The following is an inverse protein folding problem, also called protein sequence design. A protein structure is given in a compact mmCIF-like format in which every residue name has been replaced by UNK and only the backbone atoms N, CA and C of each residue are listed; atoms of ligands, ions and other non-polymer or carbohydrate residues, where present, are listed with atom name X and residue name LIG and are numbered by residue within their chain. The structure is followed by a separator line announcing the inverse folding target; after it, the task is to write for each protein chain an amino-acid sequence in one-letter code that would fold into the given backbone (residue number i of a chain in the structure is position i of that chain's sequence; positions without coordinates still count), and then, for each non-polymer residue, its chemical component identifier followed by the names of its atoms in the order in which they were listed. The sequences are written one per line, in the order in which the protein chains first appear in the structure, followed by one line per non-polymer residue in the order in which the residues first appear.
data_IF_522828588461
#
_entry.id   IF_522828588461
#
_cell.length_a   1.000
_cell.length_b   1.000
_cell.length_c   1.000
_cell.angle_alpha   90.00
_cell.angle_beta   90.00
_cell.angle_gamma   90.00
#
_symmetry.space_group_name_H-M   'P 1'
#
loop_
_entity.id
_entity.type
_entity.pdbx_description
1 polymer ?
#
# COMPACT_ATOMS: atom_id res chain seq x y z
N UNK A 1 -23.41 -22.50 27.83
CA UNK A 1 -24.46 -21.10 28.28
C UNK A 1 -23.89 -20.13 27.92
N UNK A 2 -22.73 -19.55 27.91
CA UNK A 2 -22.14 -18.23 27.77
C UNK A 2 -22.38 -17.81 26.15
N UNK A 3 -22.19 -18.55 25.43
CA UNK A 3 -22.87 -17.99 23.81
C UNK A 3 -23.98 -17.67 23.64
N UNK A 4 -25.43 -17.97 24.83
CA UNK A 4 -26.73 -17.71 23.78
C UNK A 4 -26.54 -16.56 24.56
N UNK A 5 -26.05 -16.12 24.99
CA UNK A 5 -26.13 -14.60 26.29
C UNK A 5 -25.24 -13.61 25.79
N UNK A 6 -24.09 -13.51 25.12
CA UNK A 6 -23.41 -13.38 24.39
C UNK A 6 -24.16 -12.59 22.75
N UNK A 7 -24.83 -13.66 22.09
CA UNK A 7 -26.08 -13.44 21.07
C UNK A 7 -26.88 -12.72 21.25
N UNK A 8 -28.11 -12.38 22.61
CA UNK A 8 -28.97 -11.88 22.89
C UNK A 8 -28.53 -10.32 23.31
N UNK A 9 -27.31 -10.32 23.25
CA UNK A 9 -26.25 -8.83 24.05
C UNK A 9 -26.32 -8.25 22.33
N UNK A 10 -25.89 -9.21 21.54
CA UNK A 10 -25.66 -7.97 20.40
C UNK A 10 -27.07 -8.09 18.90
N UNK A 11 -27.88 -8.81 19.90
CA UNK A 11 -29.00 -8.63 18.86
C UNK A 11 -29.76 -7.28 19.36
N UNK A 12 -29.73 -7.22 20.82
CA UNK A 12 -30.20 -5.89 21.85
C UNK A 12 -29.57 -5.01 21.37
N UNK A 13 -28.40 -4.62 20.78
CA UNK A 13 -27.63 -3.41 20.46
C UNK A 13 -27.85 -2.95 19.43
N UNK A 14 -28.14 -4.01 18.49
CA UNK A 14 -28.40 -3.84 16.81
C UNK A 14 -29.81 -2.87 16.81
N UNK A 15 -30.48 -3.66 17.40
CA UNK A 15 -32.26 -3.21 17.67
C UNK A 15 -32.27 -1.39 18.26
N UNK A 16 -31.45 -1.01 19.01
CA UNK A 16 -31.29 -0.02 19.65
C UNK A 16 -30.60 1.01 18.63
N UNK A 17 -29.69 0.30 17.57
CA UNK A 17 -29.51 1.39 16.50
C UNK A 17 -30.53 1.34 15.57
N UNK A 18 -31.08 0.72 15.72
CA UNK A 18 -32.31 0.81 14.22
C UNK A 18 -33.48 1.73 15.05
N UNK A 19 -33.26 1.74 16.03
CA UNK A 19 -34.69 2.64 16.58
C UNK A 19 -34.27 4.08 16.87
N UNK A 20 -32.92 4.67 16.28
CA UNK A 20 -32.68 6.14 16.81
C UNK A 20 -32.74 7.22 15.32
N UNK A 21 -33.03 8.61 16.14
CA UNK A 21 -33.63 9.52 15.29
C UNK A 21 -32.61 10.16 14.42
N UNK A 22 -31.13 9.82 14.98
CA UNK A 22 -29.90 9.89 13.81
C UNK A 22 -29.71 9.48 12.23
N UNK A 23 -30.58 8.32 11.92
CA UNK A 23 -30.88 7.75 10.59
C UNK A 23 -31.71 8.58 10.07
N UNK A 24 -33.15 9.50 10.59
CA UNK A 24 -33.97 10.13 9.70
C UNK A 24 -32.99 11.31 9.14
N UNK A 25 -31.85 11.78 9.79
CA UNK A 25 -31.44 13.18 9.89
C UNK A 25 -30.42 13.26 8.58
N UNK A 26 -29.75 12.19 8.41
CA UNK A 26 -28.94 12.07 7.20
C UNK A 26 -29.30 11.49 5.67
N UNK A 27 -30.68 11.25 5.68
CA UNK A 27 -30.93 11.20 4.46
C UNK A 27 -31.34 12.48 3.86
N UNK A 28 -31.54 13.94 4.66
CA UNK A 28 -31.98 14.76 4.22
C UNK A 28 -30.92 16.04 3.84
N UNK A 29 -29.95 15.79 4.67
CA UNK A 29 -28.14 16.53 4.36
C UNK A 29 -27.45 15.33 2.80
N UNK A 30 -28.14 14.78 2.31
CA UNK A 30 -27.38 14.30 0.64
C UNK A 30 -27.82 14.92 0.02
N UNK A 31 -28.82 15.74 0.02
CA UNK A 31 -29.57 16.09 -0.67
C UNK A 31 -29.32 18.06 -1.65
N UNK A 32 -28.55 18.67 -0.52
CA UNK A 32 -27.77 19.78 -0.54
C UNK A 32 -26.53 19.92 -1.12
N UNK A 33 -26.00 18.81 -1.12
CA UNK A 33 -24.27 19.02 -1.71
C UNK A 33 -24.04 18.59 -3.17
N UNK A 34 -25.24 18.92 -3.93
CA UNK A 34 -25.20 18.11 -5.45
C UNK A 34 -24.73 19.73 -6.30
N UNK A 35 -24.47 21.23 -5.67
CA UNK A 35 -24.51 22.05 -6.65
C UNK A 35 -23.34 23.14 -5.31
N UNK A 36 -21.47 22.89 -6.36
CA UNK A 36 -20.66 23.52 -6.09
C UNK A 36 -19.14 22.67 -5.88
N UNK A 37 -19.17 22.45 -7.92
CA UNK A 37 -17.55 22.13 -7.86
C UNK A 37 -17.58 22.27 -9.22
N UNK A 38 -17.93 23.47 -10.58
CA UNK A 38 -16.71 23.78 -11.01
C UNK A 38 -15.55 23.76 -11.33
N UNK A 39 -14.76 23.22 -12.25
CA UNK A 39 -13.28 23.56 -12.20
C UNK A 39 -12.90 24.76 -12.63
N UNK A 40 -12.01 25.35 -11.49
CA UNK A 40 -11.59 26.66 -11.77
C UNK A 40 -10.12 26.54 -12.53
N UNK A 41 -9.91 27.07 -13.87
CA UNK A 41 -8.57 27.04 -14.56
C UNK A 41 -7.86 27.99 -13.65
N UNK A 42 -6.80 27.27 -13.25
CA UNK A 42 -5.30 28.21 -12.62
C UNK A 42 -4.36 27.54 -13.83
N UNK A 43 -4.71 28.61 -14.90
CA UNK A 43 -3.28 29.09 -15.66
C UNK A 43 -2.22 29.28 -14.71
N UNK A 44 -0.48 28.80 -14.66
CA UNK A 44 0.62 29.55 -14.16
C UNK A 44 1.59 27.96 -14.45
N UNK A 45 2.06 27.85 -15.94
CA UNK A 45 3.10 27.17 -16.37
C UNK A 45 3.73 27.83 -17.94
N UNK A 46 3.85 29.46 -18.04
CA UNK A 46 4.01 29.71 -19.35
C UNK A 46 5.64 30.74 -19.22
N UNK A 47 6.26 30.82 -17.92
CA UNK A 47 7.01 31.69 -17.53
C UNK A 47 8.30 31.15 -17.60
N UNK A 48 8.59 29.81 -17.51
CA UNK A 48 9.93 29.05 -17.22
C UNK A 48 10.66 28.75 -18.87
N UNK A 49 9.55 28.39 -19.73
CA UNK A 49 9.85 28.19 -20.86
C UNK A 49 10.32 29.17 -22.16
N UNK A 50 9.61 30.49 -21.63
CA UNK A 50 10.11 31.65 -22.63
C UNK A 50 11.57 32.75 -21.98
N UNK A 51 12.12 32.15 -20.69
CA UNK A 51 13.38 32.47 -20.34
C UNK A 51 14.62 31.70 -21.17
N UNK A 52 13.92 30.42 -21.67
CA UNK A 52 15.28 29.87 -22.07
C UNK A 52 15.17 30.10 -23.48
N UNK A 53 14.35 30.76 -24.22
CA UNK A 53 14.14 30.91 -25.74
C UNK A 53 15.40 32.32 -25.91
N UNK A 54 15.85 32.95 -24.49
CA UNK A 54 16.39 34.35 -25.15
C UNK A 54 17.60 34.25 -24.94
N UNK A 55 18.65 33.30 -24.69
CA UNK A 55 19.55 32.63 -25.00
C UNK A 55 20.28 33.05 -26.50
N UNK A 56 21.09 34.15 -26.49
CA UNK A 56 22.26 34.70 -27.65
C UNK A 56 23.10 33.63 -28.52
N UNK A 57 22.30 33.63 -29.84
CA UNK A 57 22.72 32.30 -30.45
C UNK A 57 24.16 32.37 -31.29
N UNK A 58 25.36 32.55 -29.77
CA UNK A 58 26.50 32.58 -30.12
C UNK A 58 27.40 31.86 -29.13
N UNK A 59 27.75 30.77 -28.37
CA UNK A 59 28.67 30.37 -27.82
C UNK A 59 28.62 28.97 -27.88
N UNK A 60 29.71 28.38 -28.85
CA UNK A 60 29.67 26.42 -28.06
C UNK A 60 29.79 25.94 -27.27
N UNK A 61 29.01 25.55 -26.37
CA UNK A 61 29.37 24.78 -24.85
C UNK A 61 30.28 23.71 -25.47
N UNK A 62 31.53 23.84 -25.21
CA UNK A 62 32.53 22.81 -25.54
C UNK A 62 32.38 22.10 -24.17
N UNK A 63 31.89 20.77 -24.40
CA UNK A 63 31.40 19.64 -23.03
C UNK A 63 32.40 19.05 -22.73
N UNK A 64 33.42 19.76 -21.71
CA UNK A 64 34.46 18.81 -21.54
C UNK A 64 34.23 17.86 -20.46
N UNK A 65 34.81 16.46 -21.41
CA UNK A 65 33.94 14.87 -20.94
C UNK A 65 35.00 14.84 -19.70
N UNK A 66 34.28 15.24 -18.58
CA UNK A 66 34.22 14.88 -17.14
C UNK A 66 34.39 13.37 -16.92
N UNK A 67 34.90 12.55 -16.96
CA UNK A 67 35.09 11.27 -16.34
C UNK A 67 34.54 11.27 -14.69
N UNK A 68 33.53 11.65 -14.47
CA UNK A 68 33.00 11.61 -13.06
C UNK A 68 31.64 11.91 -13.42
N UNK A 69 30.80 10.89 -14.05
CA UNK A 69 29.56 10.55 -14.14
C UNK A 69 29.64 8.89 -13.85
N UNK A 70 30.36 8.03 -13.64
CA UNK A 70 30.27 6.86 -13.53
C UNK A 70 29.64 7.34 -11.61
N UNK A 71 27.77 7.40 -11.96
CA UNK A 71 27.15 7.07 -10.89
C UNK A 71 26.68 5.34 -10.25
N UNK A 72 27.84 4.89 -9.29
CA UNK A 72 27.68 3.72 -8.46
C UNK A 72 25.86 3.77 -8.44
N UNK A 73 25.48 3.14 -9.50
CA UNK A 73 24.16 2.72 -9.50
C UNK A 73 23.69 2.04 -8.02
N UNK A 74 24.05 2.65 -7.02
CA UNK A 74 23.85 1.74 -5.87
C UNK A 74 22.74 1.35 -5.46
N UNK A 75 22.43 -0.13 -5.74
CA UNK A 75 21.52 -1.11 -5.61
C UNK A 75 20.84 -1.02 -4.12
N UNK A 76 19.63 -0.29 -4.33
CA UNK A 76 18.97 -0.59 -2.82
C UNK A 76 18.95 -1.86 -1.79
N UNK A 77 18.99 -2.34 -1.61
CA UNK A 77 19.26 -3.79 -0.59
C UNK A 77 17.85 -3.72 -0.49
N UNK A 78 16.81 -3.29 -0.17
CA UNK A 78 15.38 -3.23 -0.40
C UNK A 78 14.54 -3.25 -1.06
N UNK A 79 15.10 -3.14 -2.60
CA UNK A 79 14.95 -2.16 -3.84
C UNK A 79 13.34 -3.24 -4.58
N UNK A 80 14.43 -4.57 -4.44
CA UNK A 80 13.46 -5.59 -5.39
C UNK A 80 13.19 -6.86 -4.57
N UNK A 81 12.11 -6.49 -3.67
CA UNK A 81 11.42 -8.04 -3.11
C UNK A 81 10.23 -8.29 -2.85
N UNK A 82 10.29 -9.67 -2.57
CA UNK A 82 9.29 -9.78 -3.39
C UNK A 82 8.59 -10.64 -1.87
N UNK A 83 7.32 -11.30 -1.58
CA UNK A 83 6.43 -11.76 -0.72
C UNK A 83 5.85 -12.73 -0.83
N UNK A 84 5.73 -14.01 -0.95
CA UNK A 84 5.52 -15.10 -0.72
C UNK A 84 4.56 -15.84 0.46
N UNK A 85 3.17 -15.56 0.10
CA UNK A 85 2.14 -16.27 0.77
C UNK A 85 2.99 -17.62 1.71
N UNK A 86 2.63 -17.84 2.91
CA UNK A 86 3.20 -19.35 3.35
C UNK A 86 2.17 -20.05 3.53
N UNK A 87 0.87 -19.84 2.99
CA UNK A 87 -0.52 -20.66 2.70
C UNK A 87 -0.55 -21.06 1.69
N UNK A 88 -0.55 -20.44 0.41
CA UNK A 88 -0.79 -20.50 -0.86
C UNK A 88 0.92 -21.03 -2.05
N UNK A 89 1.47 -20.18 -1.26
CA UNK A 89 2.94 -20.02 -2.16
C UNK A 89 2.79 -19.18 -3.69
N UNK A 90 1.79 -18.41 -3.37
CA UNK A 90 2.30 -17.48 -4.14
C UNK A 90 2.15 -16.02 -3.88
N UNK A 91 2.74 -15.21 -4.79
CA UNK A 91 3.41 -13.73 -4.55
C UNK A 91 2.27 -12.89 -4.52
N UNK A 92 2.37 -12.13 -3.71
CA UNK A 92 1.95 -10.75 -3.78
C UNK A 92 2.17 -9.97 -5.08
N UNK A 93 1.18 -9.12 -5.89
CA UNK A 93 1.44 -8.46 -7.12
C UNK A 93 0.68 -7.11 -7.54
N UNK A 94 1.18 -6.50 -7.57
CA UNK A 94 0.06 -4.79 -7.86
C UNK A 94 -0.61 -5.42 -9.20
N UNK A 95 -1.30 -4.87 -9.34
CA UNK A 95 -2.41 -4.80 -10.80
C UNK A 95 -1.55 -4.30 -12.12
N UNK A 96 -1.49 -5.14 -13.28
CA UNK A 96 -0.78 -5.06 -14.46
C UNK A 96 -1.17 -4.20 -15.17
N UNK A 97 -2.57 -3.73 -15.49
CA UNK A 97 -3.57 -3.23 -16.08
C UNK A 97 -3.00 -1.48 -15.33
N UNK A 98 -3.47 -0.69 -14.07
CA UNK A 98 -3.34 0.66 -13.75
C UNK A 98 -2.30 0.38 -12.42
N UNK A 99 -1.93 1.32 -12.04
CA UNK A 99 -0.93 1.54 -10.94
C UNK A 99 -2.31 1.47 -9.27
N UNK A 100 -3.51 2.10 -9.46
CA UNK A 100 -4.23 2.37 -8.16
C UNK A 100 -5.03 1.10 -8.15
N UNK A 101 -5.08 -0.32 -8.93
CA UNK A 101 -5.37 -1.15 -9.22
C UNK A 101 -5.18 -2.44 -7.41
N UNK A 102 -6.30 -3.28 -7.35
CA UNK A 102 -6.15 -4.08 -5.90
C UNK A 102 -5.47 -4.99 -6.26
N UNK A 103 -4.07 -4.88 -4.79
CA UNK A 103 -3.21 -5.76 -4.83
C UNK A 103 -4.10 -7.35 -4.48
N UNK A 104 -3.06 -8.25 -5.24
CA UNK A 104 -3.25 -9.34 -5.29
C UNK A 104 -2.52 -10.51 -4.98
N UNK A 105 -2.53 -11.65 -4.50
CA UNK A 105 -1.70 -12.80 -3.89
C UNK A 105 -1.77 -14.39 -4.45
N UNK A 106 -1.64 -14.02 -6.09
CA UNK A 106 -1.94 -15.00 -7.05
C UNK A 106 -0.80 -14.98 -8.12
N UNK A 107 0.11 -14.77 -7.69
CA UNK A 107 1.66 -14.33 -9.00
C UNK A 107 2.16 -16.01 -8.73
N UNK A 108 2.72 -16.81 -9.73
CA UNK A 108 3.62 -17.96 -9.61
C UNK A 108 5.03 -17.79 -9.81
N UNK A 109 5.43 -16.35 -10.50
CA UNK A 109 6.85 -16.37 -11.38
C UNK A 109 6.82 -14.83 -10.50
N UNK A 110 8.57 -14.66 -10.22
CA UNK A 110 8.59 -13.06 -10.65
C UNK A 110 8.27 -12.13 -11.85
N UNK A 111 7.96 -10.71 -11.37
CA UNK A 111 7.95 -10.29 -12.58
C UNK A 111 8.19 -8.41 -11.85
N UNK A 112 7.71 -7.46 -12.62
CA UNK A 112 7.56 -6.05 -12.32
C UNK A 112 7.16 -5.70 -11.10
N UNK A 113 5.95 -6.30 -11.49
CA UNK A 113 4.55 -5.96 -10.45
C UNK A 113 4.56 -6.68 -9.15
N UNK A 114 5.45 -7.66 -9.38
CA UNK A 114 5.29 -8.91 -7.48
C UNK A 114 6.67 -8.30 -6.86
N UNK A 115 7.51 -7.40 -7.43
CA UNK A 115 8.63 -6.91 -6.87
C UNK A 115 8.10 -5.38 -5.95
N UNK A 116 8.77 -5.11 -4.91
CA UNK A 116 8.29 -4.10 -4.10
C UNK A 116 9.79 -3.50 -3.56
N UNK A 117 9.53 -2.12 -3.25
CA UNK A 117 10.60 -1.03 -2.81
C UNK A 117 10.17 -1.34 -1.75
N UNK A 118 10.94 -1.13 -0.11
CA UNK A 118 10.66 -1.51 1.07
C UNK A 118 11.46 -0.16 1.55
N UNK A 119 10.97 0.57 2.71
CA UNK A 119 11.95 1.65 3.26
C UNK A 119 11.06 2.33 4.60
N UNK A 120 11.86 2.99 5.47
CA UNK A 120 11.60 3.67 6.74
C UNK A 120 12.13 4.75 6.70
N UNK A 121 10.93 5.99 7.05
CA UNK A 121 10.83 7.10 7.12
C UNK A 121 11.93 7.34 8.24
N UNK A 122 13.33 8.22 7.91
CA UNK A 122 14.20 8.55 8.76
C UNK A 122 14.96 7.53 9.46
N UNK A 123 15.20 6.09 8.93
CA UNK A 123 16.26 4.84 9.41
C UNK A 123 16.53 4.57 8.84
N UNK A 124 18.23 3.51 9.09
CA UNK A 124 18.81 3.08 8.23
C UNK A 124 17.96 2.54 6.66
N UNK A 125 18.28 2.97 5.61
CA UNK A 125 18.14 2.44 4.69
C UNK A 125 18.73 1.03 4.18
N UNK A 126 19.28 0.61 4.72
CA UNK A 126 20.31 -1.18 4.52
C UNK A 126 19.79 -2.48 5.94
N UNK A 127 19.29 -1.98 6.71
CA UNK A 127 18.80 -2.38 7.76
C UNK A 127 17.28 -2.09 8.66
N UNK A 128 16.38 -3.05 7.72
CA UNK A 128 14.94 -2.96 8.54
C UNK A 128 14.54 -3.90 9.90
N UNK A 129 14.85 -3.74 10.87
CA UNK A 129 14.34 -4.72 12.06
C UNK A 129 13.18 -4.81 12.53
N UNK A 130 11.76 -4.12 11.36
CA UNK A 130 10.81 -3.74 11.71
C UNK A 130 10.51 -2.54 12.10
N UNK A 131 8.79 -2.41 12.43
CA UNK A 131 8.14 -1.24 12.93
C UNK A 131 7.44 -0.60 11.48
N UNK A 132 7.32 0.76 11.64
CA UNK A 132 6.62 1.43 10.17
C UNK A 132 7.30 0.92 8.68
N UNK A 133 6.97 1.19 7.82
CA UNK A 133 7.26 0.69 6.37
C UNK A 133 6.18 1.28 5.87
N UNK A 134 6.85 2.12 4.44
CA UNK A 134 6.38 2.04 3.16
C UNK A 134 6.73 1.00 2.48
N UNK A 135 5.67 0.80 1.61
CA UNK A 135 5.49 -0.34 0.68
C UNK A 135 5.65 0.24 -1.25
N UNK A 136 5.81 0.10 -1.91
CA UNK A 136 5.85 0.87 -3.48
C UNK A 136 6.08 -0.33 -4.21
N UNK A 137 5.16 -0.54 -4.78
CA UNK A 137 5.25 -1.56 -6.31
C UNK A 137 6.37 -1.28 -6.92
N UNK A 138 7.13 -2.26 -7.20
CA UNK A 138 8.31 -1.26 -8.22
C UNK A 138 8.21 -1.04 -9.82
N UNK A 139 7.06 -1.34 -10.31
CA UNK A 139 6.51 -1.34 -11.79
C UNK A 139 5.97 0.26 -11.58
N UNK A 140 5.45 0.63 -10.42
CA UNK A 140 4.80 2.08 -10.15
C UNK A 140 5.18 2.96 -8.71
N UNK A 141 6.38 3.65 -9.33
CA UNK A 141 6.98 4.73 -8.91
C UNK A 141 6.12 5.98 -8.09
N UNK A 142 6.15 5.89 -6.98
CA UNK A 142 4.95 7.19 -6.05
C UNK A 142 3.97 6.34 -5.81
N UNK A 143 3.77 5.42 -5.77
CA UNK A 143 2.50 4.22 -5.60
C UNK A 143 3.03 3.65 -3.99
N UNK A 144 2.16 3.99 -2.93
CA UNK A 144 2.24 3.15 -1.66
C UNK A 144 1.17 2.76 -1.05
N UNK A 145 1.52 1.19 -0.87
CA UNK A 145 0.63 0.67 -0.17
C UNK A 145 -0.78 1.09 0.76
N UNK A 146 -1.79 1.01 0.47
CA UNK A 146 -2.80 1.78 1.23
C UNK A 146 -4.08 0.55 1.08
N UNK A 147 -4.76 1.28 1.82
CA UNK A 147 -6.39 0.46 2.05
C UNK A 147 -7.60 1.00 1.93
N UNK A 148 -8.82 0.38 1.59
CA UNK A 148 -9.69 1.15 1.36
C UNK A 148 -10.72 1.10 2.41
N UNK A 149 -11.40 2.17 2.31
CA UNK A 149 -12.44 2.08 3.61
C UNK A 149 -13.52 2.94 2.93
N UNK A 150 -14.77 2.63 2.42
CA UNK A 150 -15.47 3.87 1.75
C UNK A 150 -16.53 2.71 0.54
N UNK A 151 -16.75 1.76 0.59
CA UNK A 151 -17.65 1.38 -0.53
C UNK A 151 -17.49 -0.33 -0.81
N UNK A 152 -19.03 -0.56 -0.52
CA UNK A 152 -19.15 -1.89 -1.48
C UNK A 152 -18.45 -3.11 -0.54
N UNK A 153 -18.14 -4.23 -1.39
CA UNK A 153 -17.82 -5.72 -1.08
C UNK A 153 -16.49 -5.51 -1.15
N UNK A 154 -15.90 -4.48 -1.73
CA UNK A 154 -13.82 -4.55 -1.52
C UNK A 154 -13.43 -3.32 -0.22
N UNK A 155 -14.40 -3.22 1.06
CA UNK A 155 -14.11 -2.73 2.14
C UNK A 155 -12.73 -3.51 2.70
N UNK A 156 -11.79 -2.55 2.77
CA UNK A 156 -10.03 -3.47 3.51
C UNK A 156 -9.52 -3.58 2.29
N UNK A 157 -10.01 -3.72 0.91
CA UNK A 157 -8.90 -4.65 0.45
C UNK A 157 -7.41 -3.32 0.33
N UNK A 158 -6.29 -3.93 -0.34
CA UNK A 158 -5.21 -3.25 -0.49
C UNK A 158 -5.01 -3.00 -1.82
N UNK A 159 -4.80 -1.69 -1.73
CA UNK A 159 -4.29 -1.11 -3.33
C UNK A 159 -2.75 -0.13 -3.00
N UNK A 160 -2.17 0.24 -4.10
CA UNK A 160 -1.22 1.32 -4.16
C UNK A 160 -2.47 2.90 -4.50
N UNK A 161 -1.54 3.66 -3.91
CA UNK A 161 -2.37 4.93 -3.64
C UNK A 161 -1.21 5.89 -3.97
N UNK A 162 -1.43 7.09 -5.36
CA UNK A 162 -0.08 8.06 -5.68
C UNK A 162 -0.09 8.66 -4.67
N UNK A 163 1.34 9.43 -4.32
CA UNK A 163 1.80 9.82 -3.06
C UNK A 163 1.08 9.45 -1.58
N UNK A 164 0.11 8.73 -1.20
CA UNK A 164 -0.64 8.19 -0.11
C UNK A 164 -0.40 7.08 0.40
N UNK A 165 0.60 6.75 0.81
CA UNK A 165 0.77 5.38 1.79
C UNK A 165 -0.02 4.95 3.10
N UNK A 166 -0.27 4.26 3.83
CA UNK A 166 -0.65 4.10 4.85
C UNK A 166 0.58 4.76 6.02
N UNK A 167 -0.02 5.73 7.09
CA UNK A 167 0.98 6.12 7.68
C UNK A 167 0.52 5.09 9.31
N UNK A 168 0.02 4.36 9.02
CA UNK A 168 -0.19 3.38 10.04
C UNK A 168 0.71 1.76 9.87
N UNK A 169 1.21 1.65 8.49
CA UNK A 169 1.43 0.10 8.26
C UNK A 169 2.84 -0.22 8.85
N UNK A 170 2.60 -1.70 9.46
CA UNK A 170 3.84 -1.88 10.00
C UNK A 170 4.32 -3.03 9.56
N UNK A 171 5.27 -3.28 9.51
CA UNK A 171 6.30 -4.74 9.13
C UNK A 171 6.79 -5.35 10.37
N UNK A 172 6.27 -6.76 10.78
CA UNK A 172 7.04 -7.49 11.83
C UNK A 172 7.91 -8.73 11.09
N UNK A 173 9.46 -8.10 11.64
CA UNK A 173 10.42 -9.33 11.13
C UNK A 173 10.18 -10.39 12.28
N UNK A 174 9.45 -11.33 11.70
CA UNK A 174 9.75 -12.87 12.83
C UNK A 174 10.92 -12.91 12.93
N UNK A 175 11.82 -12.40 13.51
CA UNK A 175 13.60 -13.34 13.77
C UNK A 175 13.94 -12.85 15.51
N UNK A 176 14.82 -13.71 16.21
CA UNK A 176 15.19 -12.67 17.32
C UNK A 176 16.03 -11.37 17.23
N UNK A 177 17.15 -11.10 16.40
CA UNK A 177 18.05 -10.01 15.66
C UNK A 177 18.48 -10.09 14.43
N UNK A 178 18.77 -8.60 14.01
CA UNK A 178 19.16 -8.43 12.40
C UNK A 178 18.53 -7.58 12.09
N UNK A 179 18.82 -7.70 10.55
CA UNK A 179 17.93 -6.83 9.64
C UNK A 179 17.63 -7.74 8.17
N UNK A 180 16.53 -7.57 8.23
CA UNK A 180 15.60 -8.37 7.06
C UNK A 180 16.72 -8.82 6.52
N UNK A 181 16.37 -9.86 5.38
CA UNK A 181 17.21 -11.24 4.80
C UNK A 181 15.44 -11.59 3.73
N UNK A 182 16.46 -12.09 2.86
CA UNK A 182 15.86 -13.63 2.10
C UNK A 182 15.66 -14.90 3.08
N UNK A 183 14.24 -15.60 3.16
CA UNK A 183 14.09 -16.18 3.66
C UNK A 183 13.52 -16.20 5.39
N UNK A 184 13.41 -14.66 5.47
CA UNK A 184 12.79 -14.42 6.56
C UNK A 184 11.30 -14.29 6.38
N UNK A 185 10.57 -14.15 7.78
CA UNK A 185 9.10 -14.50 7.56
C UNK A 185 8.92 -13.04 8.32
N UNK A 186 7.37 -12.43 7.47
CA UNK A 186 7.26 -11.23 8.18
C UNK A 186 5.84 -11.64 8.51
N UNK A 187 4.99 -10.11 9.24
CA UNK A 187 3.35 -9.92 9.39
C UNK A 187 3.46 -8.62 9.22
N UNK A 188 2.30 -8.26 8.46
CA UNK A 188 2.11 -6.90 8.31
C UNK A 188 0.64 -6.64 9.20
N UNK A 189 1.15 -5.45 9.63
CA UNK A 189 -0.39 -4.81 10.45
C UNK A 189 -0.48 -3.53 10.07
N UNK A 190 -2.00 -2.67 10.38
CA UNK A 190 -2.66 -1.50 9.68
C UNK A 190 -3.18 -1.23 10.93
N UNK A 191 -3.85 0.16 10.95
CA UNK A 191 -5.15 0.44 11.78
C UNK A 191 -6.17 0.56 10.93
N UNK A 192 -7.22 0.18 11.57
CA UNK A 192 -8.55 0.37 10.76
C UNK A 192 -9.14 1.32 12.23
N UNK A 193 -9.15 2.24 11.17
CA UNK A 193 -9.80 3.84 11.36
C UNK A 193 -11.39 3.44 12.25
N UNK A 194 -12.18 2.31 11.89
CA UNK A 194 -13.16 2.07 12.22
C UNK A 194 -13.73 1.71 13.39
N UNK A 195 -12.80 0.44 13.58
CA UNK A 195 -13.03 -0.23 15.24
C UNK A 195 -11.55 0.34 16.37
N UNK A 196 -10.63 0.91 15.39
CA UNK A 196 -9.79 1.52 16.37
C UNK A 196 -8.79 0.80 17.08
N UNK A 197 -8.32 -0.33 15.90
CA UNK A 197 -7.65 -1.69 16.78
C UNK A 197 -7.08 -1.63 15.41
N UNK A 198 -5.60 -2.09 15.93
CA UNK A 198 -4.55 -2.86 14.95
C UNK A 198 -5.34 -3.95 14.13
N UNK A 199 -5.07 -4.51 12.40
CA UNK A 199 -5.73 -5.55 11.82
C UNK A 199 -4.52 -6.38 11.29
N UNK A 200 -4.26 -7.40 10.92
CA UNK A 200 -3.41 -8.04 10.06
C UNK A 200 -3.46 -7.97 8.34
N UNK A 201 -2.61 -7.70 7.47
CA UNK A 201 -2.72 -7.98 6.10
C UNK A 201 -2.94 -9.41 5.63
N UNK A 202 -3.54 -9.65 5.33
CA UNK A 202 -3.72 -11.38 5.24
C UNK A 202 -4.22 -11.79 3.74
N UNK A 203 -3.16 -12.51 2.98
CA UNK A 203 -3.96 -13.14 1.55
C UNK A 203 -5.48 -13.40 2.20
N UNK A 204 -6.70 -13.19 1.09
CA UNK A 204 -7.97 -13.38 1.30
C UNK A 204 -8.33 -14.91 1.06
N UNK A 205 -9.07 -15.76 1.10
CA UNK A 205 -9.81 -16.98 0.82
C UNK A 205 -11.37 -17.08 0.44
N UNK A 206 -11.81 -15.80 0.29
CA UNK A 206 -13.33 -16.06 0.25
C UNK A 206 -14.02 -15.52 -1.35
N UNK A 207 -14.53 -15.92 -1.22
CA UNK A 207 -15.90 -14.84 -2.17
C UNK A 207 -15.23 -14.93 -3.62
N UNK A 208 -15.83 -13.97 -4.29
CA UNK A 208 -15.31 -13.02 -5.41
C UNK A 208 -14.09 -12.73 -5.30
N UNK A 209 -13.58 -11.99 -3.74
CA UNK A 209 -12.12 -11.52 -3.27
C UNK A 209 -11.58 -12.45 -3.47
N UNK A 210 -10.94 -13.68 -3.44
CA UNK A 210 -10.34 -14.97 -3.24
C UNK A 210 -9.16 -14.22 -3.93
N UNK A 211 -7.65 -14.55 -3.39
CA UNK A 211 -6.92 -14.00 -3.48
C UNK A 211 -6.32 -12.58 -3.61
N UNK A 212 -7.30 -11.68 -2.80
CA UNK A 212 -6.61 -10.18 -2.82
C UNK A 212 -5.93 -10.38 -1.45
N UNK A 213 -4.98 -8.91 -1.59
CA UNK A 213 -5.24 -8.31 0.42
C UNK A 213 -5.79 -7.94 0.63
N UNK A 214 -5.77 -8.05 2.09
CA UNK A 214 -6.95 -7.11 2.72
C UNK A 214 -6.45 -7.32 4.56
N UNK A 215 -7.02 -6.66 4.75
CA UNK A 215 -6.95 -5.80 6.15
C UNK A 215 -8.23 -6.76 7.23
N UNK A 216 -7.46 -7.37 8.02
CA UNK A 216 -8.43 -8.38 8.57
C UNK A 216 -7.72 -8.65 10.08
N UNK A 217 -8.69 -8.69 11.32
CA UNK A 217 -7.97 -9.05 12.69
C UNK A 217 -8.65 -10.63 13.27
N UNK A 218 -9.67 -11.14 12.43
CA UNK A 218 -9.67 -12.32 13.59
C UNK A 218 -8.89 -13.62 13.11
N UNK A 219 -8.73 -13.88 14.19
CA UNK A 219 -8.32 -15.25 14.44
C UNK A 219 -9.07 -16.21 13.76
N UNK A 220 -9.06 -17.56 12.99
CA UNK A 220 -7.46 -18.27 13.29
C UNK A 220 -6.88 -17.66 12.14
N UNK A 221 -7.40 -16.58 10.62
CA UNK A 221 -6.74 -16.83 9.97
C UNK A 221 -6.10 -15.43 9.35
N UNK A 222 -4.95 -15.06 10.69
CA UNK A 222 -3.60 -14.48 11.05
C UNK A 222 -2.84 -15.87 10.03
N UNK A 223 -2.56 -16.64 9.87
CA UNK A 223 -1.95 -17.87 9.31
C UNK A 223 -1.45 -17.33 7.78
N UNK A 224 -2.99 -16.79 7.47
CA UNK A 224 -2.83 -16.17 5.55
C UNK A 224 -2.21 -14.85 5.97
N UNK A 225 -1.54 -14.23 6.73
CA UNK A 225 -0.61 -13.13 6.86
C UNK A 225 0.67 -13.54 6.91
N UNK A 226 1.19 -14.43 6.74
CA UNK A 226 2.53 -14.85 7.01
C UNK A 226 2.94 -14.95 5.75
N UNK A 227 3.88 -13.87 5.29
CA UNK A 227 4.81 -13.84 3.97
C UNK A 227 6.16 -14.34 4.11
N UNK A 228 6.75 -15.03 3.06
CA UNK A 228 8.40 -15.43 2.96
C UNK A 228 8.61 -13.89 2.57
N UNK A 229 9.76 -13.43 2.63
CA UNK A 229 10.84 -12.41 2.05
C UNK A 229 11.72 -12.87 1.21
N UNK A 230 11.92 -12.91 -0.29
CA UNK A 230 13.10 -13.00 -1.02
C UNK A 230 13.74 -11.69 -1.32
N UNK A 231 14.97 -11.05 -1.13
CA UNK A 231 15.38 -10.12 -2.12
C UNK A 231 15.96 -10.60 -3.01
N UNK A 232 15.82 -9.84 -4.01
CA UNK A 232 16.09 -10.03 -5.51
C UNK A 232 17.03 -9.24 -5.77
N UNK A 233 18.04 -9.46 -6.59
CA UNK A 233 19.12 -8.46 -7.30
C UNK A 233 17.91 -7.48 -8.34
N UNK A 234 18.11 -6.57 -8.78
CA UNK A 234 17.18 -5.57 -9.70
C UNK A 234 17.73 -6.06 -11.05
N UNK A 235 17.09 -5.93 -11.89
CA UNK A 235 17.33 -6.10 -13.20
C UNK A 235 18.72 -5.85 -13.90
N UNK A 236 19.38 -6.78 -14.35
CA UNK A 236 20.26 -6.74 -14.73
C UNK A 236 20.01 -5.61 -16.38
N UNK A 237 20.54 -4.37 -16.29
CA UNK A 237 20.50 -3.62 -17.69
C UNK A 237 20.91 -4.16 -19.13
#
# INVERSE_FOLDING_TARGET
MIQNILRKEKVKIWNQLKGSKFFRCCCLFIILFFFDCLPDSQSSENNLFLSLLSLPKNQGIILRNDKSIAKSKTTRKYGWVTFTSQVTGKKIQADPERPDGWLRVNASSNTDFTTFTLYQDGKDPDCIKGGPIRVEPTAYRNYYWNWWLGGGAGNYAYYPKYKDGSNKLQIYVLKVSGCLESGDRVLFSDYDTITQDDYFVIDWDGGSWNEYLFLWYKFPKVQRGYFYVQLNEGPEE
#
